data_IF_189646274469
#
_entry.id   IF_189646274469
#
_cell.length_a   1.000
_cell.length_b   1.000
_cell.length_c   1.000
_cell.angle_alpha   90.00
_cell.angle_beta   90.00
_cell.angle_gamma   90.00
#
_symmetry.space_group_name_H-M   'P 1'
#
loop_
_entity.id
_entity.type
_entity.pdbx_description
1 polymer ?
#
# COMPACT_ATOMS: atom_id res chain seq x y z
N UNK A 1 41.88 -22.46 23.38
CA UNK A 1 41.04 -20.72 23.74
C UNK A 1 41.43 -20.40 25.43
N UNK A 2 41.79 -18.94 25.27
CA UNK A 2 42.07 -18.33 26.86
C UNK A 2 40.87 -18.70 27.88
N UNK A 3 41.60 -19.56 28.80
CA UNK A 3 40.30 -19.79 30.20
C UNK A 3 39.89 -18.86 30.56
N UNK A 4 38.41 -18.77 30.91
CA UNK A 4 37.83 -17.82 31.76
C UNK A 4 38.66 -17.72 32.90
N UNK A 5 38.61 -16.50 33.45
CA UNK A 5 39.14 -16.28 34.68
C UNK A 5 38.09 -17.11 35.77
N UNK A 6 38.64 -18.37 36.29
CA UNK A 6 37.40 -18.55 37.35
C UNK A 6 36.52 -17.47 38.37
N UNK A 7 36.87 -16.48 38.48
CA UNK A 7 36.04 -15.15 39.29
C UNK A 7 35.20 -14.97 38.24
N UNK A 8 35.09 -14.57 37.18
CA UNK A 8 33.90 -14.64 36.23
C UNK A 8 32.64 -15.15 35.95
N UNK A 9 31.84 -14.80 37.17
CA UNK A 9 30.44 -15.75 36.89
C UNK A 9 29.77 -14.74 35.52
N UNK A 10 28.65 -15.64 35.36
CA UNK A 10 27.60 -15.10 34.64
C UNK A 10 26.73 -14.16 34.79
N UNK A 11 26.07 -14.27 36.20
CA UNK A 11 26.02 -13.06 36.59
C UNK A 11 26.64 -11.88 36.39
N UNK A 12 27.95 -11.58 36.73
CA UNK A 12 29.31 -10.80 36.70
C UNK A 12 29.48 -10.41 35.42
N UNK A 13 29.74 -11.52 34.46
CA UNK A 13 29.78 -11.14 33.19
C UNK A 13 28.74 -10.22 32.24
N UNK A 14 26.89 -10.91 32.48
CA UNK A 14 26.19 -9.70 31.93
C UNK A 14 26.50 -8.28 32.90
N UNK A 15 26.78 -8.02 34.21
CA UNK A 15 26.67 -6.88 34.79
C UNK A 15 27.58 -6.08 34.72
N UNK A 16 28.87 -6.66 33.58
CA UNK A 16 29.90 -5.71 33.20
C UNK A 16 29.65 -4.49 32.33
N UNK A 17 29.94 -3.81 32.21
CA UNK A 17 29.30 -2.76 31.19
C UNK A 17 30.47 -2.67 30.08
N UNK A 18 29.61 -2.51 29.02
CA UNK A 18 30.61 -2.60 28.00
C UNK A 18 31.32 -1.24 27.72
N UNK A 19 32.18 -0.91 26.21
CA UNK A 19 32.98 -0.09 25.84
C UNK A 19 31.92 1.20 26.32
N UNK A 20 32.93 2.36 25.80
CA UNK A 20 32.70 3.78 26.52
C UNK A 20 31.56 3.90 25.03
N UNK A 21 31.67 3.52 23.58
CA UNK A 21 31.04 3.74 22.53
C UNK A 21 29.41 2.82 22.60
N UNK A 22 29.25 2.18 23.70
CA UNK A 22 27.63 1.96 24.16
C UNK A 22 27.84 1.41 25.68
N UNK A 23 27.70 2.25 26.34
CA UNK A 23 28.27 1.95 27.85
C UNK A 23 26.73 1.54 28.47
N UNK A 24 26.78 0.26 28.36
CA UNK A 24 25.73 -0.39 28.84
C UNK A 24 25.98 -1.64 29.52
N UNK A 25 25.36 -2.18 30.53
CA UNK A 25 25.35 -3.82 31.01
C UNK A 25 25.50 -4.84 29.72
N UNK A 26 26.44 -5.39 29.56
CA UNK A 26 26.75 -6.77 28.69
C UNK A 26 25.62 -7.69 28.49
N UNK A 27 24.74 -8.06 29.94
CA UNK A 27 23.34 -8.70 29.93
C UNK A 27 22.63 -8.41 28.84
N UNK A 28 22.20 -6.59 29.45
CA UNK A 28 21.23 -5.55 28.27
C UNK A 28 21.58 -5.81 26.86
N UNK A 29 22.82 -5.59 26.79
CA UNK A 29 23.62 -5.50 24.94
C UNK A 29 23.62 -6.88 24.39
N UNK A 30 23.37 -7.77 25.02
CA UNK A 30 23.90 -9.19 24.78
C UNK A 30 22.45 -10.08 24.20
N UNK A 31 21.65 -10.04 25.16
CA UNK A 31 19.66 -9.89 25.08
C UNK A 31 19.35 -9.00 24.25
N UNK A 32 19.60 -8.23 23.46
CA UNK A 32 19.01 -7.14 22.92
C UNK A 32 19.61 -7.39 21.20
N UNK A 33 20.48 -8.56 21.10
CA UNK A 33 21.09 -8.72 20.15
C UNK A 33 22.39 -7.82 19.54
N UNK A 34 22.71 -6.54 20.38
CA UNK A 34 24.21 -5.93 20.09
C UNK A 34 25.58 -6.77 20.22
N UNK A 35 25.31 -7.47 21.57
CA UNK A 35 26.81 -8.11 21.11
C UNK A 35 27.10 -9.68 20.38
N UNK A 36 26.93 -9.11 19.28
CA UNK A 36 27.20 -10.43 18.15
C UNK A 36 28.08 -11.58 18.64
N UNK A 37 27.82 -12.34 18.11
CA UNK A 37 28.86 -13.64 18.43
C UNK A 37 30.73 -12.98 17.98
N UNK A 38 30.57 -12.40 16.75
CA UNK A 38 31.98 -11.63 16.27
C UNK A 38 32.38 -10.36 17.27
N UNK A 39 31.15 -9.93 17.64
CA UNK A 39 31.66 -8.65 18.77
C UNK A 39 32.50 -9.24 19.70
N UNK A 40 31.73 -10.53 20.66
CA UNK A 40 32.34 -10.86 21.84
C UNK A 40 33.13 -12.08 21.29
N UNK A 41 33.86 -12.68 20.53
CA UNK A 41 34.90 -12.63 19.95
C UNK A 41 36.63 -12.08 20.14
N UNK A 42 35.97 -10.76 18.94
CA UNK A 42 36.26 -9.69 19.29
C UNK A 42 36.55 -9.14 20.60
N UNK A 43 35.70 -8.64 21.32
CA UNK A 43 36.02 -8.34 22.94
C UNK A 43 36.57 -9.27 23.87
N UNK A 44 36.85 -10.44 23.41
CA UNK A 44 37.76 -11.78 24.23
C UNK A 44 39.21 -11.73 23.49
N UNK A 45 39.34 -11.58 22.34
CA UNK A 45 40.38 -11.56 22.01
C UNK A 45 41.49 -9.68 22.01
N UNK A 46 41.05 -8.83 22.14
CA UNK A 46 41.32 -7.56 21.62
C UNK A 46 40.94 -6.81 23.05
N UNK A 47 39.97 -6.92 23.38
CA UNK A 47 39.35 -5.47 24.49
C UNK A 47 40.20 -5.50 25.68
N UNK A 48 41.02 -4.24 25.85
CA UNK A 48 42.16 -3.85 26.57
C UNK A 48 41.84 -4.16 28.49
N UNK A 49 40.46 -3.95 28.74
CA UNK A 49 40.16 -4.25 29.60
C UNK A 49 39.47 -5.96 30.11
N UNK A 50 40.89 -6.59 31.05
CA UNK A 50 40.25 -7.59 31.40
C UNK A 50 39.07 -7.66 31.78
N UNK A 51 38.34 -7.19 32.39
CA UNK A 51 37.13 -7.87 32.88
C UNK A 51 36.12 -7.87 31.84
N UNK A 52 35.96 -6.77 30.64
CA UNK A 52 35.23 -6.93 29.49
C UNK A 52 35.47 -8.44 29.01
N UNK A 53 37.05 -8.77 28.76
CA UNK A 53 37.54 -10.01 27.82
C UNK A 53 37.10 -11.28 28.61
N UNK A 54 37.07 -11.23 29.74
CA UNK A 54 36.55 -12.16 31.06
C UNK A 54 35.04 -12.15 30.45
N UNK A 55 34.09 -11.64 30.75
CA UNK A 55 32.83 -11.36 29.89
C UNK A 55 32.52 -11.74 28.83
N UNK A 56 33.30 -11.50 27.93
CA UNK A 56 33.22 -12.00 26.63
C UNK A 56 33.09 -13.53 26.20
N UNK A 57 34.36 -14.04 26.87
CA UNK A 57 34.49 -15.46 27.09
C UNK A 57 33.50 -16.04 27.61
N UNK A 58 32.66 -16.20 28.83
CA UNK A 58 31.62 -16.35 29.34
C UNK A 58 30.60 -16.32 28.82
N UNK A 59 30.56 -15.16 28.28
CA UNK A 59 29.35 -14.77 27.22
C UNK A 59 29.07 -15.82 26.01
N UNK A 60 30.41 -16.00 25.64
CA UNK A 60 30.22 -17.02 24.45
C UNK A 60 30.26 -18.11 24.92
N UNK A 61 30.55 -18.66 25.52
CA UNK A 61 30.34 -20.16 26.40
C UNK A 61 28.79 -20.08 26.35
N UNK A 62 28.56 -19.27 27.06
CA UNK A 62 27.04 -19.19 27.26
C UNK A 62 26.02 -19.36 25.93
N UNK A 63 26.17 -18.28 24.83
CA UNK A 63 25.94 -18.27 23.72
C UNK A 63 26.11 -19.62 22.98
N UNK A 64 26.85 -20.38 22.91
CA UNK A 64 27.25 -21.59 22.30
C UNK A 64 26.51 -22.70 23.08
N UNK A 65 26.46 -23.16 24.56
CA UNK A 65 25.48 -23.74 25.22
C UNK A 65 23.77 -23.94 25.10
N UNK A 66 23.99 -22.29 24.65
CA UNK A 66 21.92 -21.63 24.22
C UNK A 66 21.92 -22.24 22.56
N UNK A 67 22.92 -22.28 21.67
CA UNK A 67 23.21 -22.44 20.25
C UNK A 67 22.87 -24.18 20.10
N UNK A 68 23.78 -24.92 21.39
CA UNK A 68 23.53 -26.41 20.84
C UNK A 68 22.38 -26.79 21.53
N UNK A 69 21.53 -26.01 22.59
CA UNK A 69 20.74 -26.56 22.42
C UNK A 69 19.49 -26.45 21.45
N UNK A 70 19.86 -27.29 20.39
CA UNK A 70 18.53 -27.25 19.36
C UNK A 70 17.32 -27.81 19.69
N UNK A 71 16.16 -26.80 19.53
CA UNK A 71 14.70 -27.28 19.83
C UNK A 71 14.71 -28.70 19.34
N UNK A 72 13.85 -29.31 19.58
CA UNK A 72 13.51 -30.70 18.94
C UNK A 72 12.32 -30.57 17.82
N UNK A 73 12.82 -30.86 16.94
CA UNK A 73 11.95 -30.99 15.62
C UNK A 73 10.92 -30.94 16.12
N UNK A 74 9.87 -30.43 15.55
CA UNK A 74 8.08 -30.20 15.60
C UNK A 74 7.94 -29.44 16.83
N UNK A 75 8.61 -28.85 17.86
CA UNK A 75 8.33 -27.62 18.89
C UNK A 75 8.14 -26.35 18.22
N UNK A 76 7.62 -26.18 18.19
CA UNK A 76 6.80 -24.21 18.19
C UNK A 76 8.30 -23.81 19.27
N UNK A 77 9.10 -22.68 18.26
CA UNK A 77 9.55 -21.25 19.42
C UNK A 77 8.69 -20.85 20.14
N UNK A 78 8.65 -19.93 21.68
CA UNK A 78 8.33 -19.28 22.10
C UNK A 78 9.26 -18.02 22.50
N UNK A 79 10.05 -18.24 22.41
CA UNK A 79 10.77 -16.90 22.60
C UNK A 79 12.19 -16.99 21.60
N UNK A 80 12.85 -15.72 21.48
CA UNK A 80 14.02 -15.33 20.75
C UNK A 80 15.54 -16.39 20.34
N UNK A 81 15.46 -16.85 21.44
CA UNK A 81 16.61 -18.03 21.62
C UNK A 81 16.34 -19.38 20.96
N UNK A 82 15.21 -19.34 21.76
CA UNK A 82 14.54 -20.87 20.59
C UNK A 82 14.08 -20.79 19.05
N UNK A 83 13.63 -19.97 18.67
CA UNK A 83 13.55 -19.04 16.95
C UNK A 83 15.35 -19.61 16.67
N UNK A 84 15.91 -18.80 17.35
CA UNK A 84 17.40 -18.45 16.85
C UNK A 84 18.46 -19.73 16.73
N UNK A 85 17.66 -20.65 16.99
CA UNK A 85 17.69 -22.16 17.20
C UNK A 85 17.49 -23.19 16.29
N UNK A 86 16.54 -22.75 16.02
CA UNK A 86 15.75 -23.61 14.19
C UNK A 86 16.52 -23.34 13.32
N UNK A 87 16.73 -24.40 12.52
CA UNK A 87 17.64 -25.11 11.37
C UNK A 87 16.59 -24.00 10.07
N UNK A 88 17.48 -23.42 9.82
CA UNK A 88 16.81 -22.63 8.32
C UNK A 88 17.29 -23.84 7.14
N UNK A 89 16.04 -24.18 6.41
CA UNK A 89 15.95 -25.09 5.41
C UNK A 89 16.12 -24.52 4.05
N UNK A 90 16.13 -22.92 3.56
CA UNK A 90 16.42 -22.51 2.48
C UNK A 90 17.92 -21.82 2.12
N UNK A 91 18.70 -24.11 2.37
CA UNK A 91 19.89 -23.42 2.14
C UNK A 91 20.55 -22.78 0.23
N UNK A 92 19.51 -23.38 -0.50
CA UNK A 92 20.32 -22.97 -1.88
C UNK A 92 19.91 -21.39 -1.95
N UNK A 93 19.50 -20.29 -0.85
CA UNK A 93 19.59 -18.97 -0.99
C UNK A 93 20.74 -18.49 -0.15
N UNK A 94 21.76 -19.25 0.92
CA UNK A 94 22.43 -18.73 1.55
C UNK A 94 24.02 -19.40 1.09
N UNK A 95 23.62 -20.53 0.36
CA UNK A 95 25.09 -21.28 -0.11
C UNK A 95 25.22 -22.40 1.40
N UNK A 96 24.65 -22.06 2.36
CA UNK A 96 24.77 -22.61 3.79
C UNK A 96 23.61 -23.60 4.16
N UNK A 97 24.41 -25.21 4.58
CA UNK A 97 23.00 -26.02 5.05
C UNK A 97 23.43 -26.36 6.29
N UNK A 98 22.33 -26.81 7.11
CA UNK A 98 22.48 -27.11 8.86
C UNK A 98 22.55 -26.24 9.44
N UNK A 99 22.70 -24.14 8.54
CA UNK A 99 23.10 -22.81 9.79
C UNK A 99 21.50 -23.00 10.46
N UNK A 100 21.78 -22.28 11.86
CA UNK A 100 20.52 -21.77 12.61
C UNK A 100 20.35 -20.73 12.41
N UNK A 101 19.00 -20.40 11.94
CA UNK A 101 18.77 -18.99 11.89
C UNK A 101 19.00 -17.63 12.30
N UNK A 102 19.57 -18.19 13.87
CA UNK A 102 20.18 -17.07 14.62
C UNK A 102 21.57 -16.77 13.89
N UNK A 103 22.48 -17.65 13.69
CA UNK A 103 23.82 -18.00 13.08
C UNK A 103 23.71 -17.10 11.72
N UNK A 104 22.64 -17.40 10.41
CA UNK A 104 22.26 -16.66 9.64
C UNK A 104 22.01 -14.69 9.83
N UNK A 105 21.34 -14.82 10.40
CA UNK A 105 20.90 -12.95 11.48
C UNK A 105 22.47 -12.56 11.65
N UNK A 106 23.29 -13.10 12.17
CA UNK A 106 24.37 -12.83 13.02
C UNK A 106 25.25 -12.39 11.99
N UNK A 107 25.56 -13.11 10.81
CA UNK A 107 26.36 -12.72 9.77
C UNK A 107 26.00 -11.84 8.09
N UNK A 108 24.36 -11.80 8.47
CA UNK A 108 23.80 -11.06 7.82
C UNK A 108 23.44 -11.85 6.09
N UNK A 109 23.64 -13.35 6.83
CA UNK A 109 22.99 -13.99 5.54
C UNK A 109 22.06 -14.18 4.97
N UNK A 110 21.21 -13.39 6.40
CA UNK A 110 19.34 -13.76 5.75
C UNK A 110 18.92 -12.46 6.21
N UNK A 111 18.55 -11.63 5.53
CA UNK A 111 17.28 -10.25 5.43
C UNK A 111 16.26 -10.61 5.99
N UNK A 112 15.45 -9.25 6.64
CA UNK A 112 14.25 -9.14 6.86
C UNK A 112 13.21 -9.61 5.81
N UNK A 113 13.57 -9.69 5.01
CA UNK A 113 12.94 -9.65 3.63
C UNK A 113 12.70 -11.47 3.65
N UNK A 114 14.02 -11.90 3.50
CA UNK A 114 13.95 -13.63 3.65
C UNK A 114 13.30 -14.60 5.04
N UNK A 115 13.08 -13.52 6.62
CA UNK A 115 12.26 -14.07 7.11
C UNK A 115 10.94 -13.44 7.18
N UNK A 116 10.55 -12.73 6.00
CA UNK A 116 9.03 -12.72 5.77
C UNK A 116 8.74 -13.42 4.39
N UNK A 117 9.28 -14.04 4.04
CA UNK A 117 9.48 -15.17 2.64
C UNK A 117 9.16 -16.54 3.49
N UNK A 118 9.95 -16.70 4.49
CA UNK A 118 9.73 -18.07 5.41
C UNK A 118 8.72 -18.17 5.75
N UNK A 119 8.03 -16.85 6.41
CA UNK A 119 6.53 -17.48 7.43
C UNK A 119 5.63 -17.50 5.77
N UNK A 120 5.68 -17.19 4.75
CA UNK A 120 4.59 -16.72 3.88
C UNK A 120 4.82 -18.52 3.29
N UNK A 121 6.54 -19.22 3.10
CA UNK A 121 6.75 -19.90 2.02
C UNK A 121 7.22 -21.32 2.62
N UNK A 122 7.35 -21.03 3.89
CA UNK A 122 8.17 -22.23 4.60
C UNK A 122 7.04 -23.46 5.38
N UNK A 123 7.35 -24.76 4.44
CA UNK A 123 6.80 -26.05 4.94
C UNK A 123 6.70 -26.21 6.13
N UNK A 124 7.73 -25.89 6.97
CA UNK A 124 7.40 -26.24 7.99
C UNK A 124 6.45 -24.84 9.21
N UNK A 125 5.86 -25.27 10.19
CA UNK A 125 5.56 -24.25 11.18
C UNK A 125 6.48 -24.06 12.13
N UNK A 126 7.73 -24.76 12.25
CA UNK A 126 8.70 -24.32 13.31
C UNK A 126 9.42 -23.47 12.71
N UNK A 127 9.62 -23.51 11.00
CA UNK A 127 10.58 -22.28 10.66
C UNK A 127 9.57 -20.98 10.40
N UNK A 128 8.33 -21.50 10.19
CA UNK A 128 7.41 -19.45 9.92
C UNK A 128 7.25 -19.12 11.38
N UNK A 129 6.87 -20.13 12.43
CA UNK A 129 7.06 -19.48 13.79
C UNK A 129 8.58 -18.78 14.39
N UNK A 130 9.47 -19.56 13.75
CA UNK A 130 10.86 -19.01 14.20
C UNK A 130 10.83 -17.19 13.20
N UNK A 131 10.77 -18.01 12.31
CA UNK A 131 10.86 -16.69 11.60
C UNK A 131 9.96 -15.10 11.62
N UNK A 132 8.91 -15.68 11.80
CA UNK A 132 8.02 -14.37 12.58
C UNK A 132 8.56 -14.09 14.40
N UNK A 133 8.81 -14.72 14.91
CA UNK A 133 9.56 -14.09 16.17
C UNK A 133 10.63 -13.11 16.02
N UNK A 134 11.37 -13.80 15.68
CA UNK A 134 12.55 -13.13 15.03
C UNK A 134 12.46 -11.75 14.50
N UNK A 135 11.87 -11.94 12.89
CA UNK A 135 11.15 -10.26 12.53
C UNK A 135 10.63 -9.69 13.48
N UNK A 136 9.83 -9.67 14.27
CA UNK A 136 8.95 -9.07 15.61
C UNK A 136 10.15 -8.44 16.50
N UNK A 137 10.72 -9.51 16.81
CA UNK A 137 12.09 -9.09 17.39
C UNK A 137 12.80 -8.10 16.62
N UNK A 138 13.06 -7.89 15.33
CA UNK A 138 14.31 -7.23 14.83
C UNK A 138 13.44 -5.84 14.48
N UNK A 139 12.18 -5.59 14.84
CA UNK A 139 10.93 -4.57 14.37
C UNK A 139 10.73 -3.92 15.50
N UNK A 140 11.46 -4.49 17.04
CA UNK A 140 11.65 -3.64 18.20
C UNK A 140 9.93 -3.87 18.91
N UNK A 141 9.59 -4.46 18.80
CA UNK A 141 8.16 -4.92 19.56
C UNK A 141 8.47 -5.77 20.46
N UNK A 142 8.69 -5.06 21.63
CA UNK A 142 8.57 -5.57 23.13
C UNK A 142 7.04 -6.18 22.78
N UNK A 143 7.01 -7.10 23.94
CA UNK A 143 5.96 -8.38 24.58
C UNK A 143 4.64 -7.08 25.34
N UNK A 144 4.40 -6.08 24.90
CA UNK A 144 2.86 -5.62 25.45
C UNK A 144 2.36 -6.42 25.28
N UNK A 145 1.70 -7.09 26.12
CA UNK A 145 0.59 -7.85 26.77
C UNK A 145 -0.31 -8.22 25.83
N UNK A 146 -0.25 -9.66 25.64
CA UNK A 146 -1.46 -9.89 24.36
C UNK A 146 -2.53 -10.21 24.81
N UNK A 147 -3.18 -9.16 25.86
CA UNK A 147 -4.53 -9.93 26.36
C UNK A 147 -5.17 -8.71 26.63
N UNK A 148 -5.27 -7.40 25.67
CA UNK A 148 -6.29 -6.41 26.01
C UNK A 148 -6.87 -6.42 24.32
N UNK A 149 -8.34 -6.93 24.12
CA UNK A 149 -9.01 -6.98 22.38
C UNK A 149 -8.63 -5.36 22.69
N UNK A 150 -8.14 -5.02 21.25
CA UNK A 150 -7.33 -3.80 21.07
C UNK A 150 -8.78 -2.71 20.20
N UNK A 151 -9.90 -3.71 20.42
CA UNK A 151 -11.73 -3.47 19.39
C UNK A 151 -10.87 -3.78 17.97
N UNK A 152 -11.92 -3.28 16.88
CA UNK A 152 -11.73 -3.26 15.13
C UNK A 152 -11.13 -1.98 14.65
N UNK A 153 -10.50 -2.67 14.03
CA UNK A 153 -9.23 -1.49 12.90
C UNK A 153 -10.15 -0.54 12.83
N UNK A 154 -9.78 1.22 13.03
CA UNK A 154 -9.95 2.34 13.13
C UNK A 154 -9.85 2.53 11.89
N UNK A 155 -10.85 3.06 10.65
CA UNK A 155 -10.69 3.51 9.38
C UNK A 155 -11.23 4.99 9.59
N UNK A 156 -10.51 5.88 9.06
CA UNK A 156 -10.92 7.26 8.79
C UNK A 156 -10.63 7.66 7.27
N UNK A 157 -11.93 8.01 6.54
CA UNK A 157 -11.94 8.12 4.94
C UNK A 157 -12.42 9.71 4.91
N UNK A 158 -11.35 10.50 4.25
CA UNK A 158 -12.01 12.24 3.77
C UNK A 158 -12.76 11.39 2.27
N UNK A 159 -14.39 11.39 2.69
CA UNK A 159 -15.68 10.93 1.80
C UNK A 159 -15.18 12.23 0.89
N UNK A 160 -14.74 13.40 1.39
CA UNK A 160 -15.55 14.90 0.62
C UNK A 160 -15.17 14.63 -1.08
N UNK A 161 -13.78 14.10 -1.01
CA UNK A 161 -12.74 14.81 -2.64
C UNK A 161 -13.18 13.73 -3.51
N UNK A 162 -13.56 12.80 -3.30
CA UNK A 162 -14.08 11.96 -4.56
C UNK A 162 -15.41 11.85 -4.98
N UNK A 163 -16.46 12.60 -3.85
CA UNK A 163 -17.77 12.96 -3.79
C UNK A 163 -18.16 14.06 -4.53
N UNK A 164 -16.77 14.95 -4.60
CA UNK A 164 -16.93 16.26 -5.11
C UNK A 164 -16.33 15.91 -6.39
N UNK A 165 -15.51 15.15 -6.92
CA UNK A 165 -14.90 14.90 -8.47
C UNK A 165 -15.98 13.91 -8.89
N UNK A 166 -17.10 12.88 -8.34
CA UNK A 166 -17.99 12.59 -9.04
C UNK A 166 -19.37 13.39 -9.31
N UNK A 167 -19.38 14.62 -8.64
CA UNK A 167 -20.23 15.69 -8.63
C UNK A 167 -19.98 16.46 -9.34
N UNK A 168 -18.48 17.08 -9.40
CA UNK A 168 -17.97 17.48 -10.69
C UNK A 168 -18.19 17.41 -12.32
N UNK A 169 -18.25 16.21 -12.59
CA UNK A 169 -18.22 15.49 -13.46
C UNK A 169 -19.69 15.38 -13.73
N UNK A 170 -20.49 14.92 -13.19
CA UNK A 170 -22.35 14.75 -12.83
C UNK A 170 -22.91 16.38 -13.22
N UNK A 171 -21.88 17.12 -13.00
CA UNK A 171 -22.85 19.05 -12.98
C UNK A 171 -21.99 18.97 -13.89
N UNK A 172 -20.62 18.86 -14.42
CA UNK A 172 -19.85 19.36 -16.22
C UNK A 172 -21.30 18.36 -17.39
N UNK A 173 -21.64 17.14 -16.96
CA UNK A 173 -22.36 16.39 -18.12
C UNK A 173 -23.99 17.30 -17.55
N UNK A 174 -24.40 17.53 -16.39
CA UNK A 174 -25.53 18.14 -16.35
C UNK A 174 -25.29 19.50 -17.35
N UNK A 175 -24.48 20.86 -17.21
CA UNK A 175 -24.14 21.85 -17.46
C UNK A 175 -23.92 21.70 -19.06
N UNK A 176 -23.32 20.38 -19.87
CA UNK A 176 -23.55 20.17 -21.07
C UNK A 176 -24.90 20.52 -21.69
N UNK A 177 -25.51 19.25 -21.09
CA UNK A 177 -27.39 18.90 -21.45
C UNK A 177 -27.66 20.11 -21.20
N UNK A 178 -27.39 21.53 -20.80
CA UNK A 178 -28.73 22.26 -20.46
C UNK A 178 -28.21 23.64 -21.12
N UNK A 179 -26.83 23.54 -21.42
CA UNK A 179 -26.07 24.40 -22.58
C UNK A 179 -26.75 23.95 -23.94
N UNK A 180 -26.79 22.62 -24.49
CA UNK A 180 -27.38 21.98 -25.21
C UNK A 180 -28.86 22.50 -25.60
N UNK A 181 -29.60 22.03 -24.40
CA UNK A 181 -31.29 22.60 -24.32
C UNK A 181 -31.53 24.19 -24.31
N UNK A 182 -30.88 24.92 -23.89
CA UNK A 182 -31.52 26.56 -23.96
C UNK A 182 -30.96 26.85 -25.18
N UNK A 183 -29.81 26.36 -26.01
CA UNK A 183 -29.50 27.08 -27.15
C UNK A 183 -30.53 26.56 -28.43
N UNK A 184 -30.66 25.44 -28.21
CA UNK A 184 -31.85 24.51 -29.24
C UNK A 184 -33.28 25.42 -29.10
N UNK A 185 -33.69 25.78 -27.27
CA UNK A 185 -34.67 26.42 -27.34
C UNK A 185 -34.36 28.33 -27.56
N UNK A 186 -33.47 28.73 -27.57
CA UNK A 186 -32.86 30.43 -27.83
C UNK A 186 -33.45 29.86 -29.82
N UNK A 187 -32.81 29.35 -30.61
CA UNK A 187 -32.82 29.39 -31.80
C UNK A 187 -33.95 29.43 -32.16
N UNK A 188 -34.91 28.45 -31.07
CA UNK A 188 -36.25 28.31 -32.08
C UNK A 188 -37.51 29.30 -31.82
N UNK A 189 -36.94 30.03 -30.20
CA UNK A 189 -37.75 31.47 -30.25
C UNK A 189 -37.26 32.39 -31.29
N UNK A 190 -35.65 32.42 -31.54
CA UNK A 190 -35.12 33.50 -32.64
C UNK A 190 -36.44 33.01 -34.17
N UNK A 191 -36.53 31.63 -34.63
CA UNK A 191 -36.70 31.79 -35.85
C UNK A 191 -38.73 31.82 -35.67
N UNK A 192 -39.01 31.65 -34.90
CA UNK A 192 -40.56 31.86 -34.49
C UNK A 192 -40.78 33.36 -34.91
N UNK A 193 -39.96 34.17 -33.94
CA UNK A 193 -39.86 35.79 -34.05
C UNK A 193 -39.53 36.09 -35.83
N UNK A 194 -38.92 35.42 -36.36
CA UNK A 194 -38.09 35.49 -37.99
C UNK A 194 -39.11 35.32 -38.50
N UNK A 195 -40.07 34.29 -38.59
CA UNK A 195 -40.97 33.86 -39.30
C UNK A 195 -42.14 35.04 -39.12
N UNK A 196 -42.15 35.53 -37.92
CA UNK A 196 -43.88 36.26 -37.45
C UNK A 196 -43.12 37.72 -38.40
N UNK A 197 -42.01 38.25 -38.59
CA UNK A 197 -41.88 39.92 -39.38
C UNK A 197 -41.65 39.13 -40.38
N UNK A 198 -41.08 38.36 -40.79
CA UNK A 198 -40.94 38.34 -42.37
C UNK A 198 -42.35 37.58 -43.19
N UNK A 199 -43.51 37.38 -42.31
CA UNK A 199 -44.91 37.40 -42.61
C UNK A 199 -45.07 35.71 -43.12
N UNK A 200 -43.81 34.73 -42.93
CA UNK A 200 -43.71 33.81 -43.05
C UNK A 200 -44.84 32.81 -42.62
N UNK A 201 -44.94 33.25 -41.32
CA UNK A 201 -46.11 32.25 -40.25
C UNK A 201 -47.86 32.27 -41.55
N UNK A 202 -48.65 33.79 -41.66
CA UNK A 202 -49.11 34.26 -42.37
C UNK A 202 -49.26 33.01 -43.49
N UNK A 203 -48.45 33.20 -44.00
CA UNK A 203 -48.36 32.43 -45.85
C UNK A 203 -48.06 30.73 -45.72
N UNK A 204 -47.04 30.47 -44.49
CA UNK A 204 -46.97 29.06 -43.81
C UNK A 204 -48.61 28.61 -44.05
N UNK A 205 -49.36 29.02 -42.80
CA UNK A 205 -50.86 29.00 -42.61
C UNK A 205 -51.76 29.19 -43.91
N UNK A 206 -51.74 29.93 -45.01
CA UNK A 206 -52.45 30.28 -45.76
C UNK A 206 -51.81 28.67 -47.13
N UNK A 207 -50.78 28.51 -47.38
CA UNK A 207 -50.22 27.24 -47.94
C UNK A 207 -50.86 26.04 -47.19
N UNK A 208 -50.76 25.86 -45.94
CA UNK A 208 -51.39 24.48 -45.40
C UNK A 208 -52.57 24.26 -45.57
N UNK A 209 -53.77 25.09 -45.67
CA UNK A 209 -55.13 25.28 -45.70
C UNK A 209 -55.45 25.36 -47.78
N UNK A 210 -54.76 26.19 -48.12
CA UNK A 210 -54.95 25.56 -49.41
C UNK A 210 -54.56 24.47 -50.35
N UNK A 211 -53.28 23.42 -49.94
CA UNK A 211 -52.70 22.67 -49.98
C UNK A 211 -53.17 21.37 -49.30
N UNK A 212 -53.87 21.26 -48.37
CA UNK A 212 -54.52 20.35 -47.17
C UNK A 212 -53.29 18.96 -47.05
N UNK A 213 -53.51 17.93 -47.65
CA UNK A 213 -52.70 17.24 -47.66
C UNK A 213 -51.43 17.21 -47.62
N UNK A 214 -50.72 18.23 -48.58
CA UNK A 214 -49.60 18.25 -49.21
C UNK A 214 -48.47 19.49 -48.32
N UNK A 215 -49.03 19.91 -47.88
CA UNK A 215 -48.98 20.97 -46.95
C UNK A 215 -48.67 20.18 -45.18
N UNK A 216 -49.53 19.64 -44.95
CA UNK A 216 -49.19 18.57 -43.76
C UNK A 216 -48.01 17.65 -43.92
N UNK A 217 -47.81 16.61 -45.12
CA UNK A 217 -46.43 16.24 -45.74
C UNK A 217 -45.27 16.64 -45.56
N UNK A 218 -45.39 17.94 -46.00
CA UNK A 218 -44.28 18.71 -45.75
C UNK A 218 -44.01 19.33 -44.73
N UNK A 219 -44.61 19.10 -43.57
CA UNK A 219 -44.08 19.85 -42.07
C UNK A 219 -43.88 18.72 -41.58
N UNK A 220 -44.53 17.68 -41.99
CA UNK A 220 -43.85 16.02 -41.11
C UNK A 220 -42.44 15.75 -41.68
N UNK A 221 -41.98 16.23 -43.45
CA UNK A 221 -40.76 15.83 -43.85
C UNK A 221 -39.85 16.85 -43.30
N UNK A 222 -40.02 17.90 -43.30
CA UNK A 222 -39.39 18.75 -42.41
C UNK A 222 -38.90 18.88 -40.92
N UNK A 223 -40.03 18.74 -40.46
CA UNK A 223 -39.92 18.03 -38.83
C UNK A 223 -38.94 16.66 -38.33
N UNK A 224 -39.24 15.96 -39.11
CA UNK A 224 -38.21 14.50 -39.52
C UNK A 224 -36.78 14.79 -39.93
N UNK A 225 -36.74 15.56 -40.85
CA UNK A 225 -35.68 16.22 -41.43
C UNK A 225 -34.51 16.47 -40.29
N UNK A 226 -35.02 17.86 -38.95
CA UNK A 226 -34.73 18.17 -38.24
C UNK A 226 -33.93 17.60 -37.17
N UNK A 227 -35.39 16.23 -36.52
CA UNK A 227 -35.32 15.73 -35.85
C UNK A 227 -33.92 14.63 -35.85
N UNK A 228 -33.70 14.00 -37.40
CA UNK A 228 -32.73 13.58 -38.22
C UNK A 228 -30.87 13.89 -38.38
N UNK A 229 -31.27 15.36 -38.77
CA UNK A 229 -30.23 16.14 -38.11
C UNK A 229 -29.56 16.56 -36.98
N UNK A 230 -30.41 16.50 -35.40
CA UNK A 230 -30.18 16.49 -34.15
C UNK A 230 -29.63 15.38 -33.67
N UNK A 231 -30.19 14.27 -34.19
CA UNK A 231 -29.78 13.01 -34.16
C UNK A 231 -28.82 12.57 -34.46
N UNK A 232 -28.52 13.40 -35.57
CA UNK A 232 -26.62 13.27 -35.84
C UNK A 232 -25.43 14.30 -35.57
N UNK A 233 -26.15 15.24 -35.06
CA UNK A 233 -25.30 16.05 -33.67
C UNK A 233 -25.27 15.65 -32.59
N UNK A 234 -26.17 14.80 -31.92
CA UNK A 234 -26.55 14.27 -30.53
C UNK A 234 -25.06 13.59 -31.08
N UNK A 235 -25.33 12.30 -31.65
CA UNK A 235 -24.93 11.38 -31.93
C UNK A 235 -23.36 11.38 -32.49
N UNK A 236 -22.88 12.51 -32.92
CA UNK A 236 -21.50 13.11 -33.31
C UNK A 236 -20.19 13.29 -32.18
N UNK A 237 -21.28 14.29 -31.73
CA UNK A 237 -20.72 15.65 -30.38
C UNK A 237 -20.81 15.28 -29.34
N UNK A 238 -22.36 14.90 -28.89
CA UNK A 238 -22.55 14.67 -27.22
C UNK A 238 -22.63 13.32 -26.92
N UNK A 239 -22.54 12.03 -27.96
CA UNK A 239 -22.28 11.08 -27.18
C UNK A 239 -20.67 10.18 -26.99
N UNK A 240 -20.23 10.65 -28.37
CA UNK A 240 -18.43 10.70 -27.45
C UNK A 240 -18.13 11.08 -26.45
N UNK A 241 -18.65 12.76 -25.47
CA UNK A 241 -18.39 13.71 -24.26
C UNK A 241 -19.04 12.94 -23.71
N UNK A 242 -20.14 12.25 -23.69
CA UNK A 242 -20.93 11.89 -22.37
C UNK A 242 -20.66 10.11 -22.11
N UNK A 243 -19.77 9.84 -23.05
CA UNK A 243 -19.49 8.10 -23.14
C UNK A 243 -17.97 8.32 -22.48
N UNK A 244 -16.92 9.40 -22.68
CA UNK A 244 -16.45 9.64 -21.69
C UNK A 244 -16.64 10.03 -20.46
N UNK A 245 -17.52 11.04 -19.82
CA UNK A 245 -17.45 11.33 -18.47
C UNK A 245 -18.18 10.02 -17.98
N UNK A 246 -19.33 9.02 -18.62
CA UNK A 246 -19.55 7.62 -18.06
C UNK A 246 -18.43 6.99 -17.46
N UNK A 247 -17.45 6.92 -19.05
CA UNK A 247 -16.33 5.89 -18.53
C UNK A 247 -15.52 6.33 -17.46
N UNK A 248 -15.35 7.92 -17.21
CA UNK A 248 -14.67 8.38 -16.16
C UNK A 248 -15.22 7.74 -14.85
N UNK A 249 -16.57 7.84 -14.78
CA UNK A 249 -17.42 7.92 -13.41
C UNK A 249 -17.37 6.34 -12.95
N UNK A 250 -17.12 5.57 -14.12
CA UNK A 250 -17.62 4.44 -13.85
C UNK A 250 -15.59 3.57 -13.36
N UNK A 251 -14.48 4.39 -13.88
CA UNK A 251 -13.59 4.04 -13.59
C UNK A 251 -13.05 4.83 -12.26
N UNK A 252 -14.23 5.78 -11.86
CA UNK A 252 -13.74 5.96 -10.31
C UNK A 252 -14.06 5.37 -9.03
N UNK A 253 -15.36 4.86 -9.88
CA UNK A 253 -16.34 3.64 -8.87
C UNK A 253 -15.49 2.68 -8.68
N UNK A 254 -15.19 2.04 -9.92
CA UNK A 254 -14.13 0.79 -9.81
C UNK A 254 -12.74 1.01 -8.74
N UNK A 255 -11.85 2.06 -8.93
CA UNK A 255 -11.24 2.47 -8.38
C UNK A 255 -11.15 1.94 -6.58
N UNK A 256 -12.34 2.88 -6.67
CA UNK A 256 -13.13 3.01 -4.76
C UNK A 256 -13.26 1.50 -4.43
N UNK A 257 -14.14 0.61 -5.37
CA UNK A 257 -14.34 -0.51 -4.61
C UNK A 257 -13.42 -1.62 -4.53
N UNK A 258 -12.42 -0.99 -5.45
CA UNK A 258 -10.69 -1.88 -5.08
C UNK A 258 -10.39 -1.54 -3.98
N UNK A 259 -10.29 0.09 -3.70
CA UNK A 259 -9.58 0.34 -2.13
C UNK A 259 -10.60 -0.15 -0.94
N UNK A 260 -11.95 -0.35 -1.39
CA UNK A 260 -13.12 -0.76 0.00
C UNK A 260 -13.17 -2.18 0.43
N UNK A 261 -12.41 -3.23 -0.80
CA UNK A 261 -12.50 -4.73 -0.56
C UNK A 261 -11.03 -4.74 0.04
N UNK A 262 -9.75 -3.75 -0.23
CA UNK A 262 -8.74 -3.57 0.25
C UNK A 262 -9.03 -3.39 2.50
N UNK A 263 -9.39 -2.34 2.41
CA UNK A 263 -9.82 -2.05 3.81
C UNK A 263 -10.64 -3.51 4.08
N UNK A 264 -12.12 -4.29 3.67
CA UNK A 264 -12.29 -5.35 4.32
C UNK A 264 -10.99 -6.28 4.91
N UNK A 265 -10.32 -6.47 3.69
CA UNK A 265 -9.13 -7.50 3.87
C UNK A 265 -8.54 -7.17 5.01
N UNK A 266 -8.32 -6.03 5.76
CA UNK A 266 -7.80 -5.27 6.61
C UNK A 266 -8.69 -4.95 7.82
N UNK A 267 -9.68 -5.15 7.86
CA UNK A 267 -10.60 -5.51 8.73
C UNK A 267 -10.41 -7.08 9.74
N UNK A 268 -10.16 -8.06 8.50
CA UNK A 268 -10.39 -9.43 8.82
C UNK A 268 -9.05 -9.72 9.23
N UNK A 269 -8.22 -8.81 8.97
CA UNK A 269 -6.85 -9.20 9.09
C UNK A 269 -6.11 -8.33 10.75
N UNK A 270 -6.51 -7.04 10.89
CA UNK A 270 -6.22 -6.31 11.95
C UNK A 270 -6.77 -5.77 12.95
N UNK A 271 -6.33 -5.77 14.35
CA UNK A 271 -7.39 -4.98 15.13
C UNK A 271 -7.02 -3.94 15.35
N UNK A 272 -7.73 -2.57 16.25
CA UNK A 272 -7.59 -1.45 16.57
C UNK A 272 -6.38 -1.08 17.71
N UNK A 273 -5.32 -1.46 16.84
CA UNK A 273 -3.54 -1.17 17.37
C UNK A 273 -3.37 -0.48 15.91
N UNK A 274 -4.31 -0.71 14.96
CA UNK A 274 -3.91 -0.36 13.56
C UNK A 274 -5.06 0.92 13.22
N UNK A 275 -4.98 1.57 12.86
CA UNK A 275 -5.88 3.05 12.35
C UNK A 275 -5.40 3.29 10.89
N UNK A 276 -5.98 2.91 9.80
CA UNK A 276 -6.02 3.08 8.45
C UNK A 276 -7.02 4.75 7.76
N UNK A 277 -5.90 5.03 7.47
CA UNK A 277 -6.31 7.32 6.70
C UNK A 277 -6.56 6.61 4.96
N UNK A 278 -7.86 7.11 4.79
CA UNK A 278 -8.11 7.11 3.14
C UNK A 278 -8.24 8.22 2.46
N UNK A 279 -7.46 8.16 1.48
CA UNK A 279 -7.43 9.44 0.51
C UNK A 279 -6.69 10.62 1.50
N UNK A 280 -5.99 10.28 1.85
CA UNK A 280 -4.90 11.33 2.83
C UNK A 280 -4.59 12.74 1.77
N UNK A 281 -4.73 13.82 2.22
CA UNK A 281 -4.11 14.62 1.17
C UNK A 281 -3.18 15.74 2.03
N UNK A 282 -1.47 15.14 1.53
CA UNK A 282 -0.98 16.67 2.59
C UNK A 282 -1.27 18.02 2.63
N UNK A 283 -1.19 19.62 3.44
CA UNK A 283 -1.17 20.36 3.63
C UNK A 283 -0.75 20.84 2.33
N UNK A 284 0.18 20.46 1.33
CA UNK A 284 0.75 21.26 0.21
C UNK A 284 0.54 20.67 -1.18
N UNK A 285 0.14 19.37 -0.91
CA UNK A 285 -0.15 18.46 -2.52
C UNK A 285 -1.86 18.76 -2.93
N UNK A 286 -1.62 17.99 -3.72
CA UNK A 286 -3.44 18.15 -4.97
C UNK A 286 -2.82 16.68 -4.96
N UNK A 287 -2.61 15.77 -4.81
CA UNK A 287 -2.51 14.06 -4.57
C UNK A 287 -2.80 13.79 -3.93
N UNK A 288 -3.74 12.67 -3.64
CA UNK A 288 -4.04 11.86 -2.51
C UNK A 288 -3.40 10.07 -2.18
N UNK A 289 -3.19 9.99 -1.23
CA UNK A 289 -2.85 8.65 -0.89
C UNK A 289 -3.84 7.99 -0.68
N UNK A 290 -3.90 6.62 -1.73
CA UNK A 290 -5.22 5.51 -1.06
C UNK A 290 -5.23 5.45 0.35
N UNK A 291 -4.33 4.98 0.57
CA UNK A 291 -4.20 3.90 1.70
C UNK A 291 -3.37 4.52 2.48
N UNK A 292 -3.22 4.79 4.13
CA UNK A 292 -2.07 5.11 5.39
C UNK A 292 -2.63 4.28 6.21
N UNK A 293 -1.65 3.23 6.59
CA UNK A 293 -1.95 2.26 7.64
C UNK A 293 -0.78 2.96 8.69
N UNK A 294 -1.36 3.00 10.23
CA UNK A 294 -0.66 3.58 11.31
C UNK A 294 -0.37 2.57 11.91
N UNK A 295 0.21 1.67 12.51
CA UNK A 295 -0.09 0.82 13.26
C UNK A 295 1.55 0.98 14.42
N UNK A 296 1.37 -0.25 15.41
CA UNK A 296 3.13 -0.57 15.87
C UNK A 296 4.16 -0.82 15.07
N UNK A 297 4.34 -1.07 14.27
CA UNK A 297 5.28 -1.53 13.60
C UNK A 297 5.69 -0.39 12.63
N UNK A 298 4.95 0.90 12.69
CA UNK A 298 5.44 1.76 11.94
C UNK A 298 4.21 2.46 10.60
N UNK A 299 4.63 3.21 9.65
CA UNK A 299 3.40 4.07 8.60
C UNK A 299 4.28 3.24 7.48
N UNK A 300 2.57 2.48 7.13
CA UNK A 300 2.48 2.24 5.97
C UNK A 300 1.63 3.13 4.76
N UNK A 301 2.11 2.90 3.11
CA UNK A 301 1.40 3.02 2.46
C UNK A 301 1.09 2.52 1.04
N UNK A 302 -0.62 2.33 1.11
CA UNK A 302 -0.25 1.36 0.12
C UNK A 302 -1.26 2.49 -1.18
N UNK A 303 -0.78 2.00 -2.31
CA UNK A 303 -1.35 2.21 -3.57
C UNK A 303 -2.43 1.59 -4.01
N UNK A 304 -3.37 1.64 -4.40
CA UNK A 304 -3.92 0.51 -4.83
C UNK A 304 -4.81 0.71 -6.17
N UNK A 305 -4.35 -0.28 -7.21
CA UNK A 305 -4.96 -0.06 -8.68
C UNK A 305 -5.91 -1.38 -9.02
N UNK A 306 -6.61 -1.35 -9.70
CA UNK A 306 -7.81 -2.45 -10.00
C UNK A 306 -7.67 -2.20 -11.15
N UNK A 307 -6.94 -3.49 -12.15
CA UNK A 307 -6.74 -3.44 -13.30
C UNK A 307 -7.60 -4.97 -13.85
N UNK A 308 -7.68 -4.73 -15.62
CA UNK A 308 -8.20 -6.21 -15.93
C UNK A 308 -7.38 -6.38 -16.73
N UNK A 309 -7.22 -7.95 -16.24
CA UNK A 309 -6.43 -8.89 -17.44
C UNK A 309 -5.22 -9.41 -16.55
N UNK A 310 -4.18 -9.86 -16.94
CA UNK A 310 -3.07 -10.55 -16.38
C UNK A 310 -1.80 -9.77 -16.30
N UNK A 311 -1.16 -9.39 -15.10
CA UNK A 311 -0.36 -8.51 -14.63
C UNK A 311 0.91 -9.18 -14.40
N UNK A 312 2.30 -8.37 -14.32
CA UNK A 312 3.30 -9.19 -14.12
C UNK A 312 3.95 -7.97 -13.16
N UNK A 313 4.97 -8.04 -11.87
CA UNK A 313 5.47 -6.76 -11.67
C UNK A 313 6.70 -7.65 -11.67
N UNK A 314 8.16 -7.24 -12.23
CA UNK A 314 9.41 -7.11 -11.83
C UNK A 314 10.10 -5.88 -11.26
N UNK A 315 10.09 -6.34 -9.92
CA UNK A 315 11.39 -4.89 -9.63
C UNK A 315 10.20 -3.67 -9.14
N UNK A 316 10.80 -2.26 -9.81
CA UNK A 316 9.29 -1.42 -9.88
C UNK A 316 9.16 -1.61 -11.50
N UNK A 317 8.72 -1.93 -11.53
CA UNK A 317 8.34 -2.41 -13.30
C UNK A 317 7.32 -2.76 -13.73
N UNK A 318 6.32 -2.57 -14.13
CA UNK A 318 5.07 -3.63 -13.94
C UNK A 318 4.80 -3.33 -15.63
N UNK A 319 4.20 -5.02 -15.94
CA UNK A 319 3.58 -5.06 -17.50
C UNK A 319 2.72 -5.42 -17.76
N UNK A 320 1.48 -5.59 -18.70
CA UNK A 320 0.19 -5.93 -19.35
C UNK A 320 1.07 -6.99 -19.72
N UNK A 321 0.41 -8.26 -19.58
CA UNK A 321 0.44 -9.88 -20.37
C UNK A 321 -0.37 -10.17 -21.39
N UNK A 322 -0.43 -9.15 -22.26
CA UNK A 322 -1.52 -9.30 -23.47
C UNK A 322 -0.82 -10.32 -24.67
N UNK A 323 -1.46 -9.91 -25.90
CA UNK A 323 -0.45 -10.70 -26.92
C UNK A 323 0.62 -10.55 -27.42
N UNK A 324 1.02 -9.21 -26.82
CA UNK A 324 2.31 -8.58 -26.42
C UNK A 324 2.56 -8.31 -25.09
N UNK A 325 3.69 -8.24 -24.09
CA UNK A 325 3.98 -7.96 -22.67
C UNK A 325 4.13 -6.16 -23.13
N UNK A 326 3.48 -5.43 -22.65
CA UNK A 326 3.65 -4.25 -22.87
C UNK A 326 4.00 -3.60 -21.28
N UNK A 327 5.04 -2.58 -20.95
CA UNK A 327 5.47 -1.74 -20.26
C UNK A 327 4.47 -1.09 -19.74
N UNK A 328 3.58 -0.66 -18.50
CA UNK A 328 2.78 0.50 -17.72
C UNK A 328 3.71 1.36 -17.56
N UNK A 329 3.01 2.67 -18.49
CA UNK A 329 3.82 3.76 -18.03
C UNK A 329 4.06 4.32 -16.76
N UNK A 330 2.88 4.35 -16.43
CA UNK A 330 2.56 5.04 -14.78
C UNK A 330 3.00 3.81 -13.60
N UNK A 331 4.06 3.92 -13.30
CA UNK A 331 4.08 2.29 -12.27
C UNK A 331 3.56 2.62 -10.59
N UNK A 332 2.60 1.69 -10.48
CA UNK A 332 2.32 1.62 -9.15
C UNK A 332 3.56 2.03 -7.73
N UNK A 333 4.51 0.97 -8.04
CA UNK A 333 5.08 0.74 -7.25
C UNK A 333 6.39 2.29 -6.77
N UNK A 334 6.42 2.98 -8.21
CA UNK A 334 6.84 4.35 -7.80
C UNK A 334 6.15 5.38 -7.71
N UNK A 335 4.84 5.27 -7.84
CA UNK A 335 4.12 6.16 -7.25
C UNK A 335 4.04 5.62 -5.65
N UNK A 336 3.59 4.81 -5.25
CA UNK A 336 4.00 4.25 -3.49
C UNK A 336 5.32 4.81 -3.06
N UNK A 337 6.16 4.92 -3.69
CA UNK A 337 7.64 4.92 -3.15
C UNK A 337 7.65 6.30 -3.21
N UNK A 338 7.22 7.32 -3.98
CA UNK A 338 7.41 8.83 -3.91
C UNK A 338 6.29 8.83 -3.04
N UNK A 339 5.10 8.88 -2.63
CA UNK A 339 4.21 9.10 -1.33
C UNK A 339 4.70 8.56 -0.21
N UNK A 340 5.38 7.33 0.28
CA UNK A 340 6.23 7.32 1.18
C UNK A 340 7.19 8.37 1.47
N UNK A 341 7.78 8.45 0.48
CA UNK A 341 9.02 9.84 0.92
C UNK A 341 7.98 11.01 1.51
N UNK A 342 7.04 11.42 0.47
CA UNK A 342 7.07 12.66 0.67
C UNK A 342 5.97 12.11 2.08
N UNK A 343 5.50 11.58 2.92
CA UNK A 343 4.37 11.41 3.53
C UNK A 343 5.73 11.48 4.73
N UNK A 344 7.00 10.82 4.64
CA UNK A 344 8.31 10.94 5.72
C UNK A 344 8.71 12.37 5.64
N UNK A 345 9.33 13.17 4.70
CA UNK A 345 9.26 14.21 4.87
C UNK A 345 8.38 15.05 5.36
N UNK A 346 6.81 15.03 5.62
CA UNK A 346 6.12 15.54 5.94
C UNK A 346 6.06 15.38 7.40
N UNK A 347 6.25 13.71 7.87
CA UNK A 347 6.03 14.28 9.69
C UNK A 347 7.53 14.22 10.21
N UNK A 348 8.74 14.44 9.42
CA UNK A 348 10.09 14.97 9.64
C UNK A 348 10.16 16.13 10.17
N UNK A 349 9.44 16.91 9.58
CA UNK A 349 9.16 18.31 9.44
C UNK A 349 8.45 19.04 10.49
N UNK A 350 7.25 18.17 10.72
CA UNK A 350 6.25 17.80 11.65
C UNK A 350 6.78 17.93 13.05
N UNK A 351 7.37 16.94 13.48
CA UNK A 351 7.81 16.44 14.59
C UNK A 351 9.64 16.61 14.60
N UNK A 352 9.93 17.04 14.37
CA UNK A 352 11.65 17.81 14.13
C UNK A 352 11.14 19.32 14.78
#
# INVERSE_FOLDING_TARGET
MAEANPFMTLERARNTYWLKTNYKPMGVLFDNGFLTQSRLEWGAKKAYDSAIRDACIVLLKQKQVSTKKLIEKGKLPRNIYEANAVIWPFSIHTGRTGCTMGELIDNRDITKRDLAYAIEKAWDEQVRTAAHIILRSQLGMESEKMNEPKGTLKVTANRSFMEKQIEALSFKKGAFWGTILTTCTILFILDIIYMGVTGAIPTLIDFIVKTKIIGFVSIVIILSFFMFMANLVVKHTAEKKIDDYDFQIKNHKQGRDGEDKVIDVMRECLDGSYHAFRNLVLPNKKEDMDIVLVGPQGVFIFEVKTYNGKYENITDDWYFCGKKKKKIKDSPTNQVKRNAAQLADFLEAVFN
#
